data_IF_723947907196
#
_entry.id   IF_723947907196
#
_cell.length_a   1.000
_cell.length_b   1.000
_cell.length_c   1.000
_cell.angle_alpha   90.00
_cell.angle_beta   90.00
_cell.angle_gamma   90.00
#
_symmetry.space_group_name_H-M   'P 1'
#
loop_
_entity.id
_entity.type
_entity.pdbx_description
1 polymer ?
#
# COMPACT_ATOMS: atom_id res chain seq x y z
N UNK A 1 -19.06 -2.09 -4.89
CA UNK A 1 -18.13 -1.55 -5.77
C UNK A 1 -16.71 -2.12 -5.87
N UNK A 2 -16.41 -2.16 -6.92
CA UNK A 2 -15.02 -3.13 -7.49
C UNK A 2 -13.99 -2.66 -6.89
N UNK A 3 -13.05 -3.15 -5.85
CA UNK A 3 -11.74 -2.36 -5.70
C UNK A 3 -10.39 -3.17 -6.97
N UNK A 4 -10.04 -2.22 -7.61
CA UNK A 4 -8.60 -2.78 -8.58
C UNK A 4 -7.40 -1.90 -7.96
N UNK A 5 -6.52 -2.75 -7.60
CA UNK A 5 -5.39 -2.68 -7.48
C UNK A 5 -4.33 -2.84 -8.61
N UNK A 6 -3.58 -1.30 -8.96
CA UNK A 6 -2.26 -1.89 -9.65
C UNK A 6 -1.05 -1.33 -9.34
N UNK A 7 -0.39 -2.27 -8.94
CA UNK A 7 0.84 -2.23 -7.96
C UNK A 7 1.95 -3.09 -8.35
N UNK A 8 2.38 -3.46 -7.02
CA UNK A 8 3.84 -4.46 -7.29
C UNK A 8 2.96 -5.84 -6.56
N UNK A 9 3.94 -6.57 -7.25
CA UNK A 9 3.81 -8.18 -6.71
C UNK A 9 5.05 -8.56 -6.34
N UNK A 10 5.07 -9.10 -4.78
CA UNK A 10 6.59 -9.54 -4.45
C UNK A 10 6.70 -10.82 -3.96
N UNK A 11 7.92 -11.52 -3.84
CA UNK A 11 8.07 -12.54 -3.10
C UNK A 11 9.28 -12.03 -1.63
N UNK A 12 8.79 -11.84 -0.82
CA UNK A 12 9.40 -11.41 0.38
C UNK A 12 10.59 -12.53 1.10
N UNK A 13 11.76 -12.47 0.98
CA UNK A 13 12.51 -13.44 1.71
C UNK A 13 12.79 -12.53 3.32
N UNK A 14 12.21 -13.42 4.17
CA UNK A 14 12.78 -13.06 5.57
C UNK A 14 13.71 -13.80 5.94
N UNK A 15 15.02 -13.07 6.17
CA UNK A 15 16.00 -13.67 7.19
C UNK A 15 16.65 -13.06 8.59
N UNK A 16 16.08 -13.81 9.36
CA UNK A 16 16.75 -13.63 10.55
C UNK A 16 18.09 -13.66 10.85
N UNK A 17 18.66 -12.43 11.30
CA UNK A 17 20.12 -12.45 11.59
C UNK A 17 20.70 -12.22 12.53
N UNK A 18 21.70 -12.07 13.24
CA UNK A 18 21.89 -11.52 15.28
C UNK A 18 22.25 -10.49 14.52
N UNK A 19 23.23 -10.09 13.53
CA UNK A 19 23.22 -8.42 13.17
C UNK A 19 23.16 -8.46 12.10
N UNK A 20 22.74 -6.74 11.24
CA UNK A 20 22.95 -6.65 10.45
C UNK A 20 24.40 -6.68 9.50
N UNK A 21 24.42 -7.03 8.09
CA UNK A 21 25.89 -7.44 7.54
C UNK A 21 26.17 -6.08 7.05
N UNK A 22 27.72 -5.29 7.86
CA UNK A 22 28.60 -4.48 7.28
C UNK A 22 29.26 -4.78 5.98
N UNK A 23 29.76 -3.50 5.19
CA UNK A 23 30.70 -3.79 3.68
C UNK A 23 31.66 -4.49 3.90
N UNK A 24 31.47 -5.58 3.09
CA UNK A 24 32.48 -6.90 3.46
C UNK A 24 32.26 -8.33 4.51
N UNK A 25 31.29 -7.94 5.22
CA UNK A 25 30.85 -8.80 6.28
C UNK A 25 30.09 -10.00 5.62
N UNK A 26 30.18 -11.40 6.03
CA UNK A 26 29.38 -11.93 5.75
C UNK A 26 28.45 -12.81 7.16
N UNK A 27 27.74 -12.48 6.91
CA UNK A 27 26.96 -13.33 8.09
C UNK A 27 25.83 -13.75 7.68
N UNK A 28 25.53 -15.09 8.55
CA UNK A 28 25.30 -16.67 7.71
C UNK A 28 23.44 -16.87 9.39
N UNK A 29 22.58 -17.53 8.63
CA UNK A 29 21.77 -17.35 9.38
C UNK A 29 20.92 -18.58 9.40
N UNK A 30 20.21 -19.24 9.98
CA UNK A 30 19.82 -20.54 10.03
C UNK A 30 18.75 -21.21 9.31
N UNK A 31 18.06 -19.90 8.60
CA UNK A 31 17.08 -20.33 7.71
C UNK A 31 16.28 -19.01 7.32
N UNK A 32 15.92 -18.80 5.81
CA UNK A 32 14.96 -18.14 5.13
C UNK A 32 13.50 -18.43 5.63
N UNK A 33 12.02 -17.47 5.19
CA UNK A 33 11.04 -17.41 4.88
C UNK A 33 10.78 -16.75 3.68
N UNK A 34 9.93 -17.48 2.69
CA UNK A 34 9.36 -16.75 1.79
C UNK A 34 8.16 -16.81 1.63
N UNK A 35 7.36 -15.58 1.54
CA UNK A 35 6.16 -14.68 2.08
C UNK A 35 5.88 -14.61 0.82
N UNK A 36 4.14 -14.20 0.66
CA UNK A 36 3.53 -12.83 -0.34
C UNK A 36 4.38 -11.56 0.45
N UNK A 37 4.61 -10.70 -0.59
CA UNK A 37 4.75 -9.50 -0.53
C UNK A 37 4.30 -8.39 -1.21
N UNK A 38 5.02 -7.27 -1.50
CA UNK A 38 4.59 -5.82 -2.50
C UNK A 38 3.48 -5.17 -2.00
N UNK A 39 3.73 -4.17 -1.70
CA UNK A 39 2.26 -3.17 -1.46
C UNK A 39 1.04 -3.06 -2.61
N UNK A 40 0.82 -3.58 -3.62
CA UNK A 40 -0.12 -3.92 -4.16
C UNK A 40 -0.70 -5.34 -3.81
N UNK A 41 -0.27 -5.99 -3.57
CA UNK A 41 -0.54 -7.40 -2.80
C UNK A 41 -1.19 -7.49 -1.93
N UNK A 42 -0.17 -6.73 -0.88
CA UNK A 42 -0.94 -6.63 0.69
C UNK A 42 -1.82 -5.65 0.37
N UNK A 43 -2.06 -4.64 -0.20
CA UNK A 43 -3.32 -4.04 -0.20
C UNK A 43 -4.54 -4.69 -0.47
N UNK A 44 -4.35 -5.14 -1.90
CA UNK A 44 -5.15 -6.24 -1.98
C UNK A 44 -6.01 -7.36 -1.52
N UNK A 45 -4.97 -8.17 -0.90
CA UNK A 45 -5.17 -8.87 0.31
C UNK A 45 -6.12 -8.30 1.43
N UNK A 46 -5.43 -7.26 2.04
CA UNK A 46 -6.28 -6.57 2.91
C UNK A 46 -7.79 -5.70 2.56
N UNK A 47 -7.87 -5.53 2.00
CA UNK A 47 -9.30 -5.15 1.44
C UNK A 47 -10.29 -6.49 0.85
N UNK A 48 -9.66 -7.50 0.45
CA UNK A 48 -10.42 -8.59 0.04
C UNK A 48 -10.81 -9.46 1.25
N UNK A 49 -10.04 -9.58 2.22
CA UNK A 49 -10.25 -10.04 3.41
C UNK A 49 -11.36 -9.00 4.55
N UNK A 50 -11.38 -7.72 3.95
CA UNK A 50 -12.27 -6.85 4.51
C UNK A 50 -14.02 -7.20 3.62
N UNK A 51 -13.97 -8.20 2.88
CA UNK A 51 -15.15 -8.64 2.09
C UNK A 51 -15.25 -7.68 0.92
N UNK A 52 -14.14 -6.79 0.45
CA UNK A 52 -14.45 -6.41 -0.72
C UNK A 52 -14.11 -6.93 -1.86
N UNK A 53 -15.10 -6.71 -3.42
CA UNK A 53 -14.57 -7.41 -3.90
C UNK A 53 -13.66 -6.92 -4.81
N UNK A 54 -12.16 -7.70 -4.83
CA UNK A 54 -10.60 -6.68 -5.64
C UNK A 54 -10.25 -7.47 -6.85
N UNK A 55 -9.64 -7.17 -7.78
CA UNK A 55 -8.89 -7.36 -8.70
C UNK A 55 -7.63 -6.68 -8.40
N UNK A 56 -6.31 -7.58 -9.07
CA UNK A 56 -5.05 -7.26 -9.20
C UNK A 56 -4.44 -7.23 -10.69
N UNK A 57 -3.88 -5.97 -10.90
CA UNK A 57 -3.44 -5.24 -11.88
C UNK A 57 -2.01 -5.62 -11.48
N UNK A 58 -1.28 -6.54 -12.21
CA UNK A 58 0.07 -6.28 -11.86
C UNK A 58 1.37 -7.34 -12.51
N UNK A 59 2.35 -7.65 -12.82
CA UNK A 59 2.85 -8.63 -13.33
C UNK A 59 3.53 -9.33 -12.16
N UNK A 60 3.79 -11.22 -13.13
CA UNK A 60 5.20 -11.68 -12.03
C UNK A 60 5.59 -12.24 -12.88
N UNK A 61 6.77 -13.21 -13.21
CA UNK A 61 7.84 -13.90 -14.05
C UNK A 61 7.29 -15.54 -13.94
N UNK A 62 7.61 -16.01 -15.23
CA UNK A 62 7.61 -16.94 -15.54
C UNK A 62 7.93 -17.93 -14.00
N UNK A 63 8.26 -17.80 -13.16
CA UNK A 63 9.08 -18.56 -12.22
C UNK A 63 8.61 -19.12 -10.91
N UNK A 64 9.66 -19.99 -10.21
CA UNK A 64 8.59 -20.57 -8.98
C UNK A 64 8.75 -19.69 -7.39
N UNK A 65 9.04 -18.24 -7.58
CA UNK A 65 8.54 -17.12 -6.99
C UNK A 65 7.06 -16.96 -7.08
N UNK A 66 7.01 -16.60 -8.47
CA UNK A 66 5.32 -16.42 -8.91
C UNK A 66 3.99 -16.85 -7.67
N UNK A 67 4.39 -18.25 -7.19
CA UNK A 67 3.49 -18.82 -6.75
C UNK A 67 2.78 -18.49 -5.27
N UNK A 68 3.69 -18.15 -4.87
CA UNK A 68 3.70 -18.01 -3.36
C UNK A 68 2.92 -16.02 -3.03
N UNK A 69 3.22 -15.54 -3.97
CA UNK A 69 2.41 -14.12 -3.65
C UNK A 69 1.11 -14.45 -4.54
N UNK A 70 0.86 -15.20 -5.81
CA UNK A 70 -0.86 -15.33 -6.06
C UNK A 70 -1.41 -16.15 -5.62
N UNK A 71 -1.05 -17.27 -5.13
CA UNK A 71 -1.81 -18.40 -3.81
C UNK A 71 -1.86 -17.60 -2.83
N UNK A 72 -1.10 -16.81 -2.41
CA UNK A 72 -1.73 -15.75 -1.00
C UNK A 72 -3.41 -14.90 -1.68
N UNK A 73 -2.86 -14.37 -2.62
CA UNK A 73 -4.31 -13.32 -3.17
C UNK A 73 -5.30 -14.03 -3.94
N UNK A 74 -5.30 -15.44 -4.08
CA UNK A 74 -6.15 -16.49 -4.71
C UNK A 74 -7.22 -16.50 -3.21
N UNK A 75 -6.11 -17.43 -2.04
CA UNK A 75 -6.90 -17.62 -0.71
C UNK A 75 -7.58 -16.67 -0.03
N UNK A 76 -7.43 -15.41 -0.33
CA UNK A 76 -7.95 -14.19 0.28
C UNK A 76 -9.12 -13.74 -0.85
N UNK A 77 -9.28 -14.42 -1.90
CA UNK A 77 -10.36 -14.11 -2.95
C UNK A 77 -10.12 -12.71 -3.32
N UNK A 78 -8.80 -12.60 -3.75
CA UNK A 78 -8.64 -11.51 -4.77
C UNK A 78 -8.62 -12.05 -6.09
N UNK A 79 -9.24 -11.43 -7.45
CA UNK A 79 -9.35 -12.01 -8.40
C UNK A 79 -7.78 -11.53 -9.39
N UNK A 80 -7.23 -12.60 -9.65
CA UNK A 80 -5.64 -12.79 -9.82
C UNK A 80 -5.50 -12.74 -11.81
N UNK A 81 -7.02 -12.29 -12.65
CA UNK A 81 -6.95 -12.71 -13.94
C UNK A 81 -6.36 -11.18 -14.59
N UNK A 82 -5.94 -10.16 -13.86
CA UNK A 82 -5.33 -9.11 -14.48
C UNK A 82 -4.32 -9.34 -13.91
N UNK A 83 -3.19 -10.07 -13.54
CA UNK A 83 -1.89 -10.58 -13.20
C UNK A 83 -1.23 -10.69 -14.42
N UNK A 84 -0.27 -10.37 -15.22
CA UNK A 84 0.38 -10.92 -16.45
C UNK A 84 1.47 -11.40 -15.65
N UNK A 85 1.78 -12.88 -16.39
CA UNK A 85 3.04 -13.39 -16.68
C UNK A 85 4.24 -12.96 -17.62
N UNK A 86 5.28 -12.43 -17.18
CA UNK A 86 6.42 -11.57 -18.34
C UNK A 86 7.79 -12.31 -18.42
N UNK A 87 8.64 -11.60 -19.58
CA UNK A 87 9.52 -12.32 -18.84
C UNK A 87 10.76 -12.04 -18.36
N UNK A 88 10.37 -11.26 -17.39
CA UNK A 88 11.45 -10.61 -16.26
C UNK A 88 11.18 -11.74 -15.35
N UNK A 89 12.02 -11.79 -14.46
CA UNK A 89 11.87 -12.70 -13.04
C UNK A 89 10.43 -12.24 -11.96
N UNK A 90 9.88 -12.71 -10.89
CA UNK A 90 9.18 -12.14 -10.09
C UNK A 90 10.18 -11.02 -8.84
N UNK A 91 9.49 -10.09 -8.59
CA UNK A 91 9.95 -9.32 -7.55
C UNK A 91 9.98 -9.93 -6.73
N UNK A 92 11.68 -10.02 -5.98
CA UNK A 92 11.76 -10.17 -4.49
C UNK A 92 12.19 -9.26 -3.95
N UNK A 93 11.67 -9.23 -2.45
CA UNK A 93 12.37 -8.43 -1.49
C UNK A 93 13.24 -9.24 -0.65
N UNK A 94 14.51 -8.96 -0.04
CA UNK A 94 15.29 -9.66 0.63
C UNK A 94 15.28 -8.77 2.37
N UNK A 95 14.56 -9.71 3.08
CA UNK A 95 14.02 -8.63 4.19
C UNK A 95 15.43 -9.02 5.57
N UNK A 96 16.07 -8.40 5.84
CA UNK A 96 16.92 -8.80 7.23
C UNK A 96 16.67 -8.33 8.23
N UNK A 97 16.40 -9.15 9.26
CA UNK A 97 15.67 -8.31 10.73
C UNK A 97 16.71 -9.22 11.75
N UNK A 98 17.20 -7.95 12.22
CA UNK A 98 18.33 -8.20 13.40
C UNK A 98 17.62 -8.84 14.59
N UNK A 99 18.43 -9.25 15.80
CA UNK A 99 17.79 -9.31 17.22
C UNK A 99 17.68 -8.26 17.68
N UNK A 100 17.89 -7.25 17.49
CA UNK A 100 17.43 -5.83 17.76
C UNK A 100 16.36 -5.16 17.35
N UNK A 101 15.79 -6.09 16.55
CA UNK A 101 14.67 -5.26 15.73
C UNK A 101 15.10 -4.23 14.70
N UNK A 102 15.97 -4.35 14.28
CA UNK A 102 16.60 -3.21 13.36
C UNK A 102 16.39 -3.82 11.98
N UNK A 103 16.06 -3.11 11.01
CA UNK A 103 15.86 -4.13 9.39
C UNK A 103 16.71 -3.70 8.46
N UNK A 104 17.06 -4.17 7.22
CA UNK A 104 17.56 -3.77 5.70
C UNK A 104 16.98 -4.40 4.98
N UNK A 105 16.07 -3.66 3.86
CA UNK A 105 15.57 -4.37 2.49
C UNK A 105 16.17 -4.15 1.53
N UNK A 106 16.25 -4.87 0.86
CA UNK A 106 16.86 -4.60 -0.67
C UNK A 106 15.94 -5.43 -1.69
N UNK A 107 14.98 -4.21 -2.52
CA UNK A 107 13.99 -4.72 -3.67
C UNK A 107 14.65 -5.03 -4.94
N UNK A 108 14.27 -6.29 -5.63
CA UNK A 108 15.37 -6.21 -6.98
C UNK A 108 13.36 -6.47 -7.58
N UNK A 109 12.91 -5.16 -8.02
CA UNK A 109 11.45 -5.42 -8.53
C UNK A 109 11.04 -5.94 -9.76
N UNK A 110 11.96 -6.26 -10.77
CA UNK A 110 11.90 -7.72 -11.71
C UNK A 110 10.63 -7.48 -12.49
N UNK A 111 9.95 -8.48 -12.32
CA UNK A 111 8.32 -8.26 -13.10
C UNK A 111 7.33 -6.65 -12.74
N UNK A 112 7.69 -6.31 -11.89
CA UNK A 112 7.11 -5.28 -11.60
C UNK A 112 7.23 -3.85 -12.06
N UNK A 113 8.18 -3.93 -12.73
CA UNK A 113 8.98 -3.20 -14.13
C UNK A 113 8.26 -3.17 -15.09
N UNK A 114 7.27 -4.39 -15.42
CA UNK A 114 6.85 -4.63 -16.73
C UNK A 114 4.83 -4.32 -16.72
N UNK A 115 4.92 -3.59 -15.50
CA UNK A 115 3.60 -3.40 -15.57
C UNK A 115 2.86 -2.32 -16.31
N UNK A 116 1.91 -2.26 -17.04
CA UNK A 116 1.12 -1.22 -17.97
C UNK A 116 -0.14 -0.55 -17.42
N UNK A 117 -0.20 0.97 -17.71
CA UNK A 117 -1.63 1.11 -17.34
C UNK A 117 -2.43 0.34 -18.51
N UNK A 118 -2.09 0.37 -19.86
CA UNK A 118 -3.16 -0.56 -20.84
C UNK A 118 -3.52 -1.50 -20.20
N UNK A 119 -3.18 -2.34 -19.04
CA UNK A 119 -3.20 -3.43 -18.43
C UNK A 119 -4.90 -3.20 -17.75
N UNK A 120 -5.25 -1.98 -17.47
CA UNK A 120 -5.83 -1.81 -16.24
C UNK A 120 -7.04 -1.38 -17.23
N UNK A 121 -8.63 -2.63 -17.29
CA UNK A 121 -9.42 -3.01 -17.85
C UNK A 121 -10.89 -2.90 -16.70
N UNK A 122 -12.19 -2.81 -17.08
CA UNK A 122 -12.78 -3.13 -16.31
C UNK A 122 -13.49 -2.14 -15.39
N UNK A 123 -12.28 -1.04 -14.92
CA UNK A 123 -12.82 -0.11 -14.32
C UNK A 123 -13.49 0.94 -14.70
N UNK A 124 -15.02 0.50 -14.08
CA UNK A 124 -16.66 1.55 -14.41
C UNK A 124 -16.79 2.42 -13.25
N UNK A 125 -17.87 3.69 -13.76
CA UNK A 125 -18.06 4.51 -13.02
C UNK A 125 -18.13 4.10 -11.20
N UNK A 126 -17.89 4.34 -10.00
CA UNK A 126 -18.29 4.45 -9.04
C UNK A 126 -17.35 3.11 -8.21
N UNK A 127 -16.23 2.36 -8.69
CA UNK A 127 -15.22 2.04 -8.47
C UNK A 127 -13.76 2.72 -8.08
N UNK A 128 -13.21 2.07 -7.18
CA UNK A 128 -11.86 2.19 -6.46
C UNK A 128 -10.46 1.82 -6.96
N UNK A 129 -9.49 2.67 -7.91
CA UNK A 129 -8.58 2.17 -8.10
C UNK A 129 -7.47 2.79 -6.83
N UNK A 130 -6.11 1.92 -6.62
CA UNK A 130 -6.22 1.92 -5.09
C UNK A 130 -4.28 1.77 -6.14
N UNK A 131 -3.43 2.49 -6.09
CA UNK A 131 -1.94 2.80 -6.87
C UNK A 131 -0.95 2.78 -5.49
N UNK A 132 0.54 2.24 -5.75
CA UNK A 132 1.32 2.70 -5.17
C UNK A 132 2.36 3.07 -5.79
N UNK A 133 3.95 3.28 -4.89
CA UNK A 133 5.03 3.55 -5.53
C UNK A 133 6.36 2.74 -6.02
N UNK A 134 5.87 1.72 -6.01
CA UNK A 134 6.76 0.51 -6.49
C UNK A 134 6.51 0.07 -7.97
N UNK A 135 5.86 0.70 -8.70
CA UNK A 135 5.93 0.06 -9.97
C UNK A 135 6.04 1.50 -10.72
N UNK A 136 6.37 1.37 -12.81
CA UNK A 136 6.99 2.50 -12.85
C UNK A 136 6.03 4.01 -13.04
N UNK A 137 6.78 5.24 -12.23
CA UNK A 137 5.49 5.96 -12.32
C UNK A 137 4.62 6.64 -13.18
N UNK A 138 5.72 6.64 -14.19
CA UNK A 138 4.16 6.65 -15.72
C UNK A 138 3.48 6.29 -16.16
N UNK A 139 3.42 4.77 -15.81
CA UNK A 139 2.28 4.20 -15.52
C UNK A 139 1.57 4.17 -14.58
N UNK A 140 2.01 4.69 -13.09
CA UNK A 140 0.87 5.04 -12.26
C UNK A 140 0.41 6.57 -12.57
N UNK A 141 1.39 7.09 -13.05
CA UNK A 141 0.26 8.11 -13.89
C UNK A 141 -0.76 8.04 -14.69
N UNK A 142 -0.71 7.53 -15.77
CA UNK A 142 -1.67 7.07 -16.94
C UNK A 142 -2.71 6.30 -16.17
N UNK A 143 -2.63 5.17 -14.95
CA UNK A 143 -3.37 4.43 -14.82
C UNK A 143 -4.54 5.34 -13.98
N UNK A 144 -3.89 6.42 -12.85
CA UNK A 144 -4.62 7.25 -12.01
C UNK A 144 -5.57 8.10 -13.20
N UNK A 145 -5.03 8.79 -14.43
CA UNK A 145 -5.94 9.60 -15.21
C UNK A 145 -6.92 8.61 -15.86
N UNK A 146 -6.40 7.67 -16.31
CA UNK A 146 -7.65 6.55 -16.91
C UNK A 146 -8.56 6.53 -15.80
N UNK A 147 -8.53 6.04 -14.78
CA UNK A 147 -9.76 5.84 -13.73
C UNK A 147 -10.03 6.97 -13.15
N UNK A 148 -9.31 8.35 -13.78
CA UNK A 148 -10.78 9.61 -12.74
C UNK A 148 -11.62 9.99 -14.17
N UNK A 149 -10.99 9.45 -15.87
CA UNK A 149 -12.15 9.53 -16.80
C UNK A 149 -12.86 8.82 -16.89
N UNK A 150 -12.69 7.36 -16.21
CA UNK A 150 -14.05 6.50 -16.22
C UNK A 150 -14.65 6.77 -14.69
N UNK A 151 -14.52 7.77 -14.45
CA UNK A 151 -15.45 8.44 -12.62
C UNK A 151 -15.52 7.67 -11.95
N UNK A 152 -13.93 6.57 -11.80
CA UNK A 152 -13.27 5.75 -10.21
C UNK A 152 -12.96 7.04 -9.49
N UNK A 153 -13.47 6.45 -8.36
CA UNK A 153 -12.18 7.07 -7.18
C UNK A 153 -10.84 6.42 -6.83
N UNK A 154 -9.71 6.97 -6.98
CA UNK A 154 -8.51 6.81 -6.98
C UNK A 154 -7.35 7.44 -5.52
N UNK A 155 -6.78 6.33 -4.87
CA UNK A 155 -5.99 6.23 -3.57
C UNK A 155 -4.64 6.27 -3.98
N UNK A 156 -3.82 6.88 -3.80
CA UNK A 156 -2.43 6.51 -4.32
C UNK A 156 -1.89 6.64 -3.05
N UNK A 157 -1.09 5.63 -2.07
CA UNK A 157 -0.29 5.36 -1.52
C UNK A 157 1.08 6.01 -2.18
N UNK A 158 1.51 7.15 -1.68
CA UNK A 158 2.83 7.39 -1.90
C UNK A 158 3.85 6.63 -1.40
N UNK A 159 4.41 4.97 -1.27
CA UNK A 159 4.95 4.78 -0.62
C UNK A 159 5.81 3.81 -1.56
N UNK A 160 7.12 3.19 -1.82
CA UNK A 160 8.00 4.53 -1.24
C UNK A 160 7.74 5.36 -1.86
N UNK A 161 8.43 6.89 -0.72
CA UNK A 161 8.39 7.99 -1.22
C UNK A 161 9.08 8.46 -2.59
N UNK A 162 8.14 9.00 -3.65
CA UNK A 162 8.55 9.58 -4.75
C UNK A 162 7.60 10.39 -5.23
N UNK A 163 7.73 11.07 -6.38
CA UNK A 163 7.28 11.95 -7.61
C UNK A 163 6.29 11.72 -8.33
N UNK A 164 5.47 11.95 -7.91
CA UNK A 164 4.17 11.85 -9.16
C UNK A 164 4.11 12.85 -10.18
N UNK A 165 4.27 12.95 -11.42
CA UNK A 165 4.18 13.74 -12.51
C UNK A 165 2.83 14.96 -11.93
N UNK A 166 3.01 16.44 -12.75
CA UNK A 166 2.41 17.33 -11.63
C UNK A 166 1.06 17.26 -12.51
N UNK A 167 1.03 16.83 -14.03
CA UNK A 167 -0.17 16.61 -14.33
C UNK A 167 -0.98 15.24 -14.19
N UNK A 168 -0.60 14.36 -13.44
CA UNK A 168 -1.64 13.45 -13.06
C UNK A 168 -2.22 13.32 -11.54
N UNK A 169 -1.07 14.30 -10.69
CA UNK A 169 -1.49 14.89 -9.12
C UNK A 169 -2.96 15.33 -9.07
N UNK A 170 -3.77 16.05 -10.40
CA UNK A 170 -5.39 16.10 -9.81
C UNK A 170 -5.91 14.88 -10.22
N UNK A 171 -5.88 13.77 -10.76
CA UNK A 171 -6.13 12.53 -10.74
C UNK A 171 -6.36 11.70 -9.77
N UNK A 172 -5.39 12.16 -8.49
CA UNK A 172 -5.96 11.51 -7.07
C UNK A 172 -6.73 11.85 -6.24
N UNK A 173 -7.77 11.19 -6.02
CA UNK A 173 -8.93 11.65 -4.70
C UNK A 173 -8.50 12.01 -3.24
N UNK A 174 -7.82 10.41 -2.76
CA UNK A 174 -7.26 10.24 -1.80
C UNK A 174 -5.86 10.33 -1.78
N UNK A 175 -5.17 11.20 -1.19
CA UNK A 175 -3.45 10.68 -1.11
C UNK A 175 -3.04 10.03 0.52
N UNK A 176 -2.32 8.53 0.63
CA UNK A 176 -1.99 8.37 1.80
C UNK A 176 -1.04 8.38 1.78
N UNK A 177 0.18 9.20 3.01
CA UNK A 177 1.09 9.02 3.52
C UNK A 177 1.44 9.38 4.62
N UNK A 178 2.58 8.51 5.07
CA UNK A 178 3.21 8.38 6.13
C UNK A 178 4.14 9.67 7.02
N UNK A 179 4.29 9.29 7.83
CA UNK A 179 5.19 10.82 8.76
C UNK A 179 6.27 11.25 7.82
N UNK A 180 6.61 10.45 6.87
CA UNK A 180 8.48 10.66 6.16
C UNK A 180 7.88 11.06 4.59
N UNK A 181 6.97 10.37 4.30
CA UNK A 181 6.21 10.85 2.62
C UNK A 181 5.26 12.23 2.91
N UNK A 182 4.70 12.39 3.96
CA UNK A 182 4.08 13.76 3.88
C UNK A 182 4.78 14.99 3.98
N UNK A 183 5.98 14.63 4.18
CA UNK A 183 7.33 16.08 4.39
C UNK A 183 8.10 16.00 2.65
N UNK A 184 7.92 14.82 2.28
CA UNK A 184 8.52 14.54 0.62
C UNK A 184 7.48 14.92 -0.03
N UNK A 185 6.23 14.63 0.05
CA UNK A 185 4.77 15.41 -0.85
C UNK A 185 4.78 17.02 -0.75
N UNK A 186 5.04 17.33 0.22
CA UNK A 186 5.03 18.80 0.81
C UNK A 186 6.09 19.61 -0.36
N UNK A 187 8.06 19.09 0.14
CA UNK A 187 8.75 19.68 -0.70
C UNK A 187 7.56 19.40 -2.69
N UNK A 188 7.66 18.39 -2.94
CA UNK A 188 6.82 18.71 -4.43
C UNK A 188 6.35 19.43 -4.74
N UNK A 189 4.98 19.84 -3.97
CA UNK A 189 4.42 21.02 -4.39
C UNK A 189 4.55 22.23 -3.77
N UNK A 190 5.92 22.48 -3.20
CA UNK A 190 6.35 23.75 -3.15
C UNK A 190 5.61 24.48 -1.54
N UNK A 191 5.55 23.22 -0.60
CA UNK A 191 5.48 23.59 0.68
C UNK A 191 6.19 23.51 1.70
N UNK A 192 6.73 24.50 2.67
CA UNK A 192 7.66 24.17 3.70
C UNK A 192 7.73 22.64 4.56
N UNK A 193 8.61 21.93 4.51
CA UNK A 193 8.18 20.82 5.72
C UNK A 193 7.75 20.95 7.06
N UNK A 194 7.14 20.52 7.90
CA UNK A 194 6.71 21.07 9.21
C UNK A 194 6.45 19.95 10.25
N UNK A 195 7.03 20.07 11.46
CA UNK A 195 6.76 18.77 12.20
C UNK A 195 5.24 19.38 13.11
N UNK A 196 4.67 20.41 12.59
CA UNK A 196 3.03 19.97 12.84
C UNK A 196 2.04 19.52 11.77
N UNK A 197 2.47 18.22 11.64
CA UNK A 197 1.75 17.19 10.55
C UNK A 197 0.31 17.43 10.60
N UNK A 198 -0.43 18.20 11.55
CA UNK A 198 -2.09 17.92 10.72
C UNK A 198 -1.94 19.16 10.78
N UNK A 199 -1.33 20.38 10.52
CA UNK A 199 -1.28 21.80 9.85
C UNK A 199 -0.90 21.21 8.40
N UNK A 200 0.46 20.23 8.34
CA UNK A 200 0.83 20.05 6.92
C UNK A 200 -0.23 19.53 6.32
N UNK A 201 -0.67 18.68 6.92
CA UNK A 201 -1.13 17.60 6.07
C UNK A 201 -2.92 18.73 5.54
N UNK A 202 -3.09 19.77 6.18
CA UNK A 202 -4.46 20.56 6.27
C UNK A 202 -4.05 21.33 4.67
N UNK A 203 -2.38 22.11 4.41
CA UNK A 203 -2.28 22.65 3.44
C UNK A 203 -1.90 21.71 2.03
N UNK A 204 -1.37 20.54 2.45
CA UNK A 204 -1.25 19.70 1.45
C UNK A 204 -2.76 19.48 1.07
N UNK A 205 -3.96 19.29 1.46
CA UNK A 205 -5.07 18.84 1.19
C UNK A 205 -5.59 20.38 -0.06
N UNK A 206 -5.32 21.23 0.96
CA UNK A 206 -5.65 22.48 -0.15
C UNK A 206 -4.89 23.27 -1.34
N UNK A 207 -3.69 22.15 -1.49
CA UNK A 207 -2.68 22.90 -2.48
C UNK A 207 -3.16 21.89 -3.78
N UNK A 208 -3.21 20.38 -3.36
CA UNK A 208 -3.62 19.18 -4.08
C UNK A 208 -5.10 19.59 -4.70
N UNK A 209 -6.05 20.00 -3.94
CA UNK A 209 -7.49 20.09 -3.96
C UNK A 209 -7.76 18.48 -3.60
N UNK A 210 -7.43 17.67 -2.63
CA UNK A 210 -7.83 16.42 -2.72
C UNK A 210 -7.85 16.03 -1.29
N UNK A 211 -8.35 15.19 -0.68
CA UNK A 211 -8.09 14.63 0.18
C UNK A 211 -6.83 13.97 0.95
N UNK A 212 -6.20 14.56 1.72
CA UNK A 212 -4.60 13.93 2.38
C UNK A 212 -5.05 12.82 3.69
N UNK A 213 -4.33 11.99 3.82
CA UNK A 213 -4.18 11.41 4.94
C UNK A 213 -2.93 10.75 5.30
N UNK A 214 -2.63 11.39 6.62
CA UNK A 214 -1.41 11.09 7.19
C UNK A 214 -1.16 10.05 8.46
N UNK A 215 -0.71 8.77 7.95
CA UNK A 215 -0.90 7.91 8.87
C UNK A 215 0.27 8.30 9.91
N UNK A 216 0.19 8.61 11.18
CA UNK A 216 1.19 8.55 12.39
C UNK A 216 1.52 7.26 13.25
N UNK A 217 1.68 6.54 12.73
CA UNK A 217 1.75 4.77 13.44
C UNK A 217 1.38 5.05 14.91
N UNK A 218 1.91 4.23 15.65
CA UNK A 218 0.90 4.43 16.91
C UNK A 218 0.20 6.00 17.27
N UNK A 219 0.10 6.75 16.68
CA UNK A 219 -0.83 8.17 17.10
C UNK A 219 -1.97 8.05 16.24
N UNK A 220 -2.28 6.75 15.29
CA UNK A 220 -3.47 6.69 14.38
C UNK A 220 -3.21 7.60 12.94
N UNK A 221 -4.27 7.98 12.36
CA UNK A 221 -4.14 9.04 11.01
C UNK A 221 -4.63 10.39 11.51
N UNK A 222 -4.23 10.95 10.43
CA UNK A 222 -5.23 12.13 10.15
C UNK A 222 -5.64 12.44 8.88
N UNK A 223 -6.72 12.67 8.79
CA UNK A 223 -7.51 12.87 7.26
C UNK A 223 -8.02 14.33 7.31
N UNK A 224 -7.63 15.38 6.23
CA UNK A 224 -7.90 17.01 5.75
C UNK A 224 -8.79 16.35 4.46
N UNK A 225 -9.63 16.93 4.12
CA UNK A 225 -10.46 17.21 2.56
C UNK A 225 -9.70 18.69 2.04
N UNK A 226 -10.00 18.49 1.00
CA UNK A 226 -9.92 19.92 0.09
C UNK A 226 -10.66 21.35 0.74
N UNK A 227 -11.67 20.76 1.39
CA UNK A 227 -12.81 21.88 2.19
C UNK A 227 -12.20 22.43 3.56
N UNK A 228 -11.07 21.92 4.02
CA UNK A 228 -10.74 22.21 5.39
C UNK A 228 -11.52 21.11 6.30
N UNK A 229 -12.15 20.25 5.87
CA UNK A 229 -12.92 19.77 6.90
C UNK A 229 -11.57 18.39 7.78
N UNK A 230 -11.84 18.25 8.75
CA UNK A 230 -10.77 17.07 9.18
C UNK A 230 -11.21 16.18 10.04
N UNK A 231 -10.79 15.15 10.02
CA UNK A 231 -10.95 13.86 11.34
C UNK A 231 -9.34 13.18 11.50
N UNK A 232 -9.66 12.65 12.98
CA UNK A 232 -8.53 11.74 13.05
C UNK A 232 -8.98 11.20 13.74
N UNK A 233 -8.09 9.62 13.72
CA UNK A 233 -8.69 8.55 14.05
C UNK A 233 -7.45 7.65 15.22
N UNK A 234 -7.52 7.29 16.09
CA UNK A 234 -6.62 6.41 17.33
C UNK A 234 -6.02 4.70 16.49
N UNK A 235 -5.03 4.53 16.26
CA UNK A 235 -4.98 3.62 16.26
C UNK A 235 -5.83 2.77 17.34
N UNK A 236 -5.44 1.38 17.00
CA UNK A 236 -6.56 0.50 17.72
C UNK A 236 -5.54 -0.69 17.70
N UNK A 237 -4.23 -0.89 17.45
CA UNK A 237 -3.19 -2.20 17.82
C UNK A 237 -3.21 -1.84 19.64
N UNK A 238 -3.56 -3.75 20.32
CA UNK A 238 -3.39 -4.05 21.02
C UNK A 238 -1.98 -5.39 20.72
N UNK A 239 -1.30 -5.70 21.42
CA UNK A 239 -0.27 -6.31 21.70
C UNK A 239 0.57 -6.25 20.86
N UNK A 240 1.21 -5.45 19.92
CA UNK A 240 2.39 -5.26 18.74
C UNK A 240 3.06 -6.24 19.01
N UNK A 241 3.20 -6.84 17.70
CA UNK A 241 3.76 -8.36 17.16
C UNK A 241 4.47 -7.75 16.41
N UNK A 242 4.47 -7.10 15.19
CA UNK A 242 4.97 -6.86 14.23
C UNK A 242 4.41 -5.39 13.54
N UNK A 243 4.94 -4.48 13.06
CA UNK A 243 4.28 -3.72 12.35
C UNK A 243 4.16 -3.55 10.46
N UNK A 244 5.11 -4.73 10.11
CA UNK A 244 5.02 -5.12 8.96
C UNK A 244 3.59 -4.61 8.14
N UNK A 245 3.55 -4.48 7.22
CA UNK A 245 2.17 -4.42 6.46
C UNK A 245 1.09 -3.62 7.02
N UNK A 246 1.30 -2.39 8.22
CA UNK A 246 0.39 -2.01 9.24
C UNK A 246 -0.48 -1.13 7.93
N UNK A 247 0.62 -0.25 6.97
CA UNK A 247 -0.21 0.57 6.70
C UNK A 247 -0.33 0.26 5.14
N UNK A 248 -0.12 -0.85 4.44
CA UNK A 248 -0.91 -1.85 3.25
C UNK A 248 -2.32 -2.18 4.36
N UNK A 249 -2.28 -2.49 4.86
CA UNK A 249 -4.03 -2.85 5.70
C UNK A 249 -4.78 -1.86 5.72
N UNK A 250 -4.00 -0.81 6.40
CA UNK A 250 -4.51 0.39 6.50
C UNK A 250 -5.37 1.20 4.92
N UNK A 251 -4.50 1.27 3.62
CA UNK A 251 -4.79 1.58 2.46
C UNK A 251 -5.65 0.63 2.31
N UNK A 252 -5.58 -0.82 2.55
CA UNK A 252 -6.86 -1.63 1.92
C UNK A 252 -8.08 -1.54 2.70
N UNK A 253 -8.01 -1.02 4.30
CA UNK A 253 -9.24 -1.10 4.86
C UNK A 253 -10.12 0.41 4.12
N UNK A 254 -9.52 0.91 4.02
CA UNK A 254 -9.83 2.49 3.30
C UNK A 254 -10.07 2.13 1.96
N UNK A 255 -9.85 1.49 0.99
CA UNK A 255 -10.67 1.24 -0.14
C UNK A 255 -11.64 0.17 -0.14
N UNK A 256 -11.48 -0.61 0.62
CA UNK A 256 -12.83 -1.29 1.20
C UNK A 256 -13.80 -0.55 1.55
N UNK A 257 -13.86 0.09 2.69
CA UNK A 257 -15.25 1.32 2.51
C UNK A 257 -15.34 2.24 2.20
N UNK A 258 -13.93 2.43 1.33
CA UNK A 258 -15.04 3.38 0.54
C UNK A 258 -15.68 2.91 -1.04
N UNK A 259 -15.43 1.76 -1.13
CA UNK A 259 -15.80 0.81 -2.31
C UNK A 259 -17.47 0.27 -2.15
N UNK A 260 -17.69 -0.10 -0.45
CA UNK A 260 -18.88 0.29 -0.13
C UNK A 260 -19.59 1.56 -0.14
N UNK A 261 -19.13 2.67 -0.22
CA UNK A 261 -19.82 3.82 -0.19
C UNK A 261 -19.52 4.84 1.09
N UNK A 262 -19.13 4.32 1.93
CA UNK A 262 -18.88 4.60 3.08
C UNK A 262 -18.40 5.88 2.80
N UNK A 263 -18.67 6.61 4.40
CA UNK A 263 -18.20 8.17 4.61
C UNK A 263 -16.80 8.34 5.09
N UNK A 264 -16.25 9.10 4.67
CA UNK A 264 -14.80 9.39 4.98
C UNK A 264 -14.54 8.88 6.67
N UNK A 265 -15.23 9.36 8.10
CA UNK A 265 -14.78 9.23 9.05
C UNK A 265 -14.72 7.90 9.25
N UNK A 266 -15.88 6.84 8.56
CA UNK A 266 -15.93 5.57 8.81
C UNK A 266 -15.13 4.75 8.30
N UNK A 267 -14.69 5.01 6.81
CA UNK A 267 -13.57 4.59 6.54
C UNK A 267 -11.88 4.53 7.01
N UNK A 268 -11.93 5.37 7.55
CA UNK A 268 -11.15 5.68 8.58
C UNK A 268 -10.90 4.98 9.45
N UNK A 269 -12.28 4.74 10.14
CA UNK A 269 -12.67 3.64 11.20
C UNK A 269 -12.41 2.63 10.78
N UNK A 270 -12.31 1.71 9.92
CA UNK A 270 -12.36 0.66 9.11
C UNK A 270 -10.54 0.18 8.75
N UNK A 271 -10.02 1.33 8.34
CA UNK A 271 -8.84 2.20 8.01
C UNK A 271 -7.57 1.37 9.30
N UNK A 272 -7.96 2.31 9.85
CA UNK A 272 -7.41 2.34 11.26
C UNK A 272 -7.40 0.63 12.12
N UNK A 273 -8.71 0.21 11.98
CA UNK A 273 -8.78 -1.07 12.66
C UNK A 273 -8.05 -2.06 11.76
N UNK A 274 -8.08 -2.48 10.57
CA UNK A 274 -7.15 -3.06 9.69
C UNK A 274 -5.74 -2.79 9.77
N UNK A 275 -5.35 -1.67 9.93
CA UNK A 275 -3.65 -1.61 10.32
C UNK A 275 -3.38 -1.79 11.62
N UNK A 276 -4.49 -1.86 12.40
CA UNK A 276 -4.01 -1.98 14.05
C UNK A 276 -3.65 -3.74 14.01
N UNK A 277 -4.83 -4.02 13.28
CA UNK A 277 -5.06 -5.91 13.24
C UNK A 277 -3.91 -6.20 12.62
N UNK A 278 -3.39 -5.55 11.59
CA UNK A 278 -1.98 -6.30 11.17
C UNK A 278 -0.69 -6.66 12.01
N UNK A 279 -0.96 -5.52 13.07
CA UNK A 279 0.17 -5.93 13.95
C UNK A 279 0.13 -6.41 15.20
N UNK A 280 -0.86 -7.20 15.09
CA UNK A 280 -0.74 -8.68 15.82
C UNK A 280 -0.34 -9.79 15.31
N UNK A 281 0.32 -10.11 14.24
CA UNK A 281 0.63 -11.03 13.71
C UNK A 281 2.42 -10.93 12.82
N UNK A 282 2.93 -11.82 12.70
CA UNK A 282 3.99 -11.40 12.04
C UNK A 282 4.19 -11.41 10.48
N UNK A 283 4.70 -10.52 9.60
CA UNK A 283 4.36 -10.55 8.50
C UNK A 283 3.29 -9.58 8.18
N UNK A 284 3.53 -8.93 6.79
CA UNK A 284 2.59 -8.23 6.08
C UNK A 284 1.39 -8.22 5.87
N UNK A 285 0.61 -9.69 5.77
CA UNK A 285 -0.72 -9.81 5.53
C UNK A 285 -1.40 -11.17 6.98
N UNK A 286 -0.50 -10.97 8.33
CA UNK A 286 -0.68 -11.54 9.62
C UNK A 286 -2.00 -10.59 10.16
N UNK A 287 -2.90 -11.25 10.54
CA UNK A 287 -3.81 -10.57 11.89
C UNK A 287 -5.15 -10.08 11.46
N UNK A 288 -5.10 -10.19 10.22
CA UNK A 288 -6.48 -10.01 9.72
C UNK A 288 -7.36 -11.29 9.30
N UNK A 289 -7.16 -12.33 9.78
CA UNK A 289 -7.73 -13.59 9.73
C UNK A 289 -8.97 -13.61 10.95
N UNK A 290 -10.06 -13.48 10.55
CA UNK A 290 -11.15 -13.72 11.75
C UNK A 290 -11.79 -11.99 12.42
N UNK A 291 -12.65 -11.72 10.93
CA UNK A 291 -13.75 -10.62 11.16
C UNK A 291 -14.82 -10.93 10.92
N UNK A 292 -15.08 -12.26 10.98
CA UNK A 292 -16.01 -13.20 11.14
C UNK A 292 -17.33 -12.59 12.67
N UNK A 293 -16.66 -12.53 13.47
CA UNK A 293 -17.42 -11.84 14.71
C UNK A 293 -17.07 -10.66 15.62
N UNK A 294 -16.99 -9.39 14.87
CA UNK A 294 -16.96 -8.25 15.30
C UNK A 294 -18.24 -7.27 15.75
#
# INVERSE_FOLDING_TARGET
MAVVVFGSINTDLALSVATLPKPGETVLTMGYEAVAGGKGCNQAVAAAKLGAEVRMIGCVGGDAWASIPLDAMRAAGVDTSGVRTVDAPTAIAAVMVAESGENSIVVASGANLEVRASDLDGLGGGGVLVCQMEVPVGEIAAALLAAKAAGARTILNLAPAGVLPAEARGAVDYWVVNVLEVQALAEQVGLASSDDLPALTRALAQQLRACVVTTLGARGAVAVQADGSGWRVSALAKDVVDTTGAGDAFVGGLAAALAEGQALPEALKLASTSGGLACTGFGAQAGLEGSEEA
#
